data_IF_457542594599
#
_entry.id   IF_457542594599
#
_cell.length_a   1.000
_cell.length_b   1.000
_cell.length_c   1.000
_cell.angle_alpha   90.00
_cell.angle_beta   90.00
_cell.angle_gamma   90.00
#
_symmetry.space_group_name_H-M   'P 1'
#
loop_
_entity.id
_entity.type
_entity.pdbx_description
1 polymer ?
#
# COMPACT_ATOMS: atom_id res chain seq x y z
N UNK A 1 28.14 -2.42 -17.39
CA UNK A 1 28.57 -2.69 -15.76
C UNK A 1 26.97 -2.87 -14.91
N UNK A 2 26.37 -3.88 -14.93
CA UNK A 2 25.12 -3.88 -13.89
C UNK A 2 25.72 -4.02 -12.77
N UNK A 3 24.69 -2.24 -12.04
CA UNK A 3 24.55 -2.26 -10.95
C UNK A 3 23.96 -2.93 -10.55
N UNK A 4 24.25 -3.86 -9.53
CA UNK A 4 23.40 -4.60 -8.60
C UNK A 4 22.28 -3.61 -8.42
N UNK A 5 21.09 -4.30 -8.34
CA UNK A 5 19.99 -3.42 -7.57
C UNK A 5 20.49 -2.83 -6.28
N UNK A 6 19.85 -1.89 -5.81
CA UNK A 6 19.89 -1.46 -4.03
C UNK A 6 19.32 -2.27 -3.22
N UNK A 7 19.93 -2.93 -2.80
CA UNK A 7 19.06 -4.14 -1.47
C UNK A 7 19.14 -3.67 -0.23
N UNK A 8 18.08 -3.62 0.29
CA UNK A 8 18.06 -3.31 1.47
C UNK A 8 17.94 -4.29 2.57
N UNK A 9 18.39 -4.99 3.31
CA UNK A 9 18.74 -6.73 3.78
C UNK A 9 17.34 -6.65 5.12
N UNK A 10 17.34 -5.30 5.46
CA UNK A 10 16.42 -4.99 6.81
C UNK A 10 14.95 -4.94 6.19
N UNK A 11 14.75 -4.53 4.82
CA UNK A 11 13.33 -5.12 4.38
C UNK A 11 13.48 -6.94 3.70
N UNK A 12 14.25 -6.74 2.97
CA UNK A 12 14.37 -8.21 2.90
C UNK A 12 14.12 -8.91 4.03
N UNK A 13 14.66 -9.24 5.40
CA UNK A 13 14.34 -9.54 6.66
C UNK A 13 12.80 -9.56 7.30
N UNK A 14 12.38 -8.50 6.76
CA UNK A 14 10.25 -8.42 7.11
C UNK A 14 9.72 -9.18 5.98
N UNK A 15 10.13 -9.18 4.78
CA UNK A 15 9.56 -9.47 4.07
C UNK A 15 10.01 -10.25 2.60
N UNK A 16 10.29 -11.84 3.09
CA UNK A 16 11.15 -12.24 2.46
C UNK A 16 10.80 -13.17 0.84
N UNK A 17 9.05 -12.26 0.84
CA UNK A 17 8.64 -12.81 -0.32
C UNK A 17 9.47 -11.74 -1.43
N UNK A 18 9.57 -10.50 -1.11
CA UNK A 18 10.28 -9.89 -1.89
C UNK A 18 11.80 -10.68 -2.63
N UNK A 19 12.42 -11.17 -2.18
CA UNK A 19 13.46 -12.41 -3.13
C UNK A 19 12.73 -13.59 -3.43
N UNK A 20 12.02 -13.93 -3.42
CA UNK A 20 11.07 -15.36 -3.83
C UNK A 20 10.46 -15.04 -5.12
N UNK A 21 9.93 -13.93 -4.69
CA UNK A 21 9.02 -13.39 -6.38
C UNK A 21 9.99 -13.21 -7.41
N UNK A 22 9.12 -12.00 -8.16
CA UNK A 22 10.02 -11.46 -9.51
C UNK A 22 10.99 -10.17 -8.65
N UNK A 23 11.26 -10.32 -7.46
CA UNK A 23 11.97 -8.96 -6.86
C UNK A 23 11.37 -8.07 -6.56
N UNK A 24 11.95 -7.23 -6.33
CA UNK A 24 11.82 -5.36 -5.61
C UNK A 24 12.54 -4.87 -6.51
N UNK A 25 12.51 -3.19 -6.61
CA UNK A 25 13.47 -2.44 -6.61
C UNK A 25 13.19 -0.99 -5.54
N UNK A 26 13.98 -0.45 -5.23
CA UNK A 26 14.25 0.57 -4.36
C UNK A 26 13.45 2.03 -4.91
N UNK A 27 13.02 3.28 -5.08
CA UNK A 27 12.69 3.80 -6.07
C UNK A 27 12.67 5.46 -5.05
N UNK A 28 12.94 5.27 -3.91
CA UNK A 28 12.99 6.83 -3.39
C UNK A 28 14.09 6.68 -2.07
N UNK A 29 14.39 7.29 -1.52
CA UNK A 29 15.42 7.34 -0.40
C UNK A 29 14.40 6.98 0.75
N UNK A 30 15.33 6.66 2.11
CA UNK A 30 14.07 6.39 3.16
C UNK A 30 13.38 7.68 3.69
N UNK A 31 12.25 7.78 3.72
CA UNK A 31 11.48 8.64 4.40
C UNK A 31 10.36 8.62 5.33
N UNK A 32 10.35 9.33 6.75
CA UNK A 32 9.40 8.60 7.95
C UNK A 32 8.59 9.78 7.82
N UNK A 33 8.01 10.77 6.99
CA UNK A 33 6.92 11.76 7.14
C UNK A 33 5.73 11.36 6.17
N UNK A 34 5.68 10.15 5.58
CA UNK A 34 4.30 9.27 4.92
C UNK A 34 4.38 8.01 5.67
N UNK A 35 3.54 7.38 4.98
CA UNK A 35 2.83 5.74 5.27
C UNK A 35 2.43 5.34 3.96
N UNK A 36 2.59 3.96 4.12
CA UNK A 36 1.51 3.62 2.64
C UNK A 36 0.19 3.63 2.67
N UNK A 37 -0.65 4.03 3.15
CA UNK A 37 -2.16 4.64 3.32
C UNK A 37 -1.98 5.46 2.31
N UNK A 38 -1.66 6.93 2.87
CA UNK A 38 -1.09 8.18 1.99
C UNK A 38 -0.52 7.94 0.82
N UNK A 39 -0.03 6.80 0.73
CA UNK A 39 1.15 6.80 -0.65
C UNK A 39 0.09 5.97 -1.66
N UNK A 40 -0.53 5.18 -1.37
CA UNK A 40 -1.64 4.62 -2.39
C UNK A 40 -2.79 5.79 -2.55
N UNK A 41 -2.61 6.48 -1.41
CA UNK A 41 -3.80 7.75 -2.11
C UNK A 41 -2.90 8.73 -3.15
N UNK A 42 -1.69 8.37 -3.17
CA UNK A 42 -1.53 9.63 -4.08
C UNK A 42 -1.40 10.85 -3.24
N UNK A 43 -0.62 10.48 -1.97
CA UNK A 43 -1.06 11.91 -0.94
C UNK A 43 0.51 11.52 -0.21
N UNK A 44 1.61 12.85 0.33
CA UNK A 44 2.64 12.54 1.12
C UNK A 44 2.15 13.00 2.55
N UNK A 45 0.85 13.20 2.94
CA UNK A 45 0.67 13.05 4.24
C UNK A 45 0.37 11.61 5.03
N UNK A 46 1.12 11.46 6.05
CA UNK A 46 0.58 10.40 7.14
C UNK A 46 -1.04 9.94 6.94
N UNK A 47 -1.39 8.75 6.81
CA UNK A 47 -2.79 8.85 6.65
C UNK A 47 -3.03 7.74 7.81
N UNK A 48 -4.13 8.12 8.71
CA UNK A 48 -4.50 7.31 9.84
C UNK A 48 -5.32 7.34 10.51
N UNK A 49 -6.37 6.91 10.97
CA UNK A 49 -7.78 6.90 11.74
C UNK A 49 -6.91 7.13 13.70
N UNK A 50 -6.17 7.68 14.01
CA UNK A 50 -5.80 7.64 15.24
C UNK A 50 -6.63 8.23 16.06
N UNK A 51 -7.11 7.94 17.02
CA UNK A 51 -7.87 8.77 18.09
C UNK A 51 -7.83 9.87 19.00
N UNK A 52 -6.57 10.49 18.28
CA UNK A 52 -5.53 11.26 19.53
C UNK A 52 -5.35 12.50 17.68
N UNK A 53 -5.84 12.08 16.98
CA UNK A 53 -5.87 13.71 15.59
C UNK A 53 -3.94 13.77 15.48
N UNK A 54 -3.35 12.47 15.39
CA UNK A 54 -2.10 12.90 15.45
C UNK A 54 -1.20 13.06 13.84
N UNK A 55 -2.58 12.14 12.76
CA UNK A 55 -2.26 11.81 11.10
C UNK A 55 -3.39 12.29 10.55
N UNK A 56 -3.45 12.67 9.61
CA UNK A 56 -4.42 13.23 8.51
C UNK A 56 -5.45 11.92 8.78
N UNK A 57 -6.61 12.35 8.57
CA UNK A 57 -7.79 11.63 8.11
C UNK A 57 -8.73 12.00 7.31
N UNK A 58 -9.56 11.90 6.66
CA UNK A 58 -10.75 12.63 6.21
C UNK A 58 -11.70 13.04 7.02
N UNK A 59 -12.32 14.52 7.58
CA UNK A 59 -13.15 14.79 8.37
C UNK A 59 -15.03 13.72 8.64
N UNK A 60 -14.86 13.36 7.60
CA UNK A 60 -16.05 12.69 6.88
C UNK A 60 -16.15 11.00 6.89
N UNK A 61 -15.39 10.74 7.26
CA UNK A 61 -14.90 9.18 7.67
C UNK A 61 -14.82 9.32 9.38
N UNK A 62 -15.51 7.98 9.49
CA UNK A 62 -15.33 7.59 11.12
C UNK A 62 -13.65 7.65 11.17
N UNK A 63 -13.14 8.08 12.34
CA UNK A 63 -11.99 7.90 12.72
C UNK A 63 -11.82 6.49 13.67
N UNK A 64 -11.95 5.20 12.67
CA UNK A 64 -12.02 4.04 13.38
C UNK A 64 -11.19 3.43 12.10
N UNK A 65 -10.33 2.56 12.91
CA UNK A 65 -9.17 1.73 12.19
C UNK A 65 -9.72 0.32 11.68
N UNK A 66 -11.12 0.31 11.09
CA UNK A 66 -11.76 -0.94 10.12
C UNK A 66 -11.69 -0.66 8.82
N UNK A 67 -11.81 -1.65 8.31
CA UNK A 67 -12.00 -2.08 6.49
C UNK A 67 -12.89 -0.94 5.61
N UNK A 68 -14.00 -0.57 6.45
CA UNK A 68 -15.21 -0.19 5.87
C UNK A 68 -14.64 1.70 6.14
N UNK A 69 -14.16 2.16 7.11
CA UNK A 69 -13.23 3.34 7.00
C UNK A 69 -12.41 3.89 6.15
N UNK A 70 -11.79 2.55 5.76
CA UNK A 70 -10.35 2.66 4.76
C UNK A 70 -10.84 2.83 3.64
N UNK A 71 -12.05 1.88 2.90
CA UNK A 71 -13.00 1.95 2.29
C UNK A 71 -13.56 3.44 1.75
N UNK A 72 -13.91 3.74 2.89
CA UNK A 72 -14.62 5.36 2.56
C UNK A 72 -13.85 6.55 2.06
N UNK A 73 -12.68 6.25 2.55
CA UNK A 73 -11.72 7.36 3.07
C UNK A 73 -11.22 7.17 1.27
N UNK A 74 -10.99 6.10 0.53
CA UNK A 74 -10.34 6.15 -0.67
C UNK A 74 -11.83 6.34 -1.70
N UNK A 75 -12.90 5.58 -1.40
CA UNK A 75 -13.92 6.69 -1.94
C UNK A 75 -14.25 7.90 -1.85
N UNK A 76 -13.73 8.90 -0.97
CA UNK A 76 -13.36 10.51 -1.50
C UNK A 76 -12.91 10.92 -2.20
N UNK A 77 -11.75 10.12 -2.77
CA UNK A 77 -10.57 10.49 -3.57
C UNK A 77 -11.24 9.44 -4.91
N UNK A 78 -12.15 9.15 -5.18
CA UNK A 78 -12.60 8.44 -6.32
C UNK A 78 -12.62 7.24 -7.00
N UNK A 79 -11.65 6.55 -5.66
CA UNK A 79 -12.02 4.81 -5.78
C UNK A 79 -13.07 4.33 -5.40
N UNK A 80 -13.50 2.60 -6.69
CA UNK A 80 -14.86 2.20 -5.84
C UNK A 80 -14.18 0.53 -5.51
N UNK A 81 -14.75 0.03 -4.74
CA UNK A 81 -14.47 -1.27 -4.29
C UNK A 81 -14.46 -2.03 -5.63
N UNK A 82 -13.69 -3.29 -6.34
CA UNK A 82 -13.26 -4.17 -7.43
C UNK A 82 -13.32 -5.46 -6.67
N UNK A 83 -13.62 -6.64 -8.09
CA UNK A 83 -13.05 -7.62 -7.92
C UNK A 83 -12.01 -7.82 -7.55
N UNK A 84 -11.04 -7.54 -8.12
CA UNK A 84 -9.44 -7.87 -8.39
C UNK A 84 -8.56 -7.02 -8.32
N UNK A 85 -7.40 -7.85 -8.32
CA UNK A 85 -5.90 -6.84 -8.79
C UNK A 85 -5.53 -6.57 -10.15
N UNK A 86 -6.54 -7.28 -11.33
CA UNK A 86 -6.36 -7.64 -12.36
C UNK A 86 -6.19 -6.15 -13.39
N UNK A 87 -4.88 -6.11 -14.52
CA UNK A 87 -4.58 -4.74 -14.39
C UNK A 87 -5.67 -4.20 -15.23
N UNK A 88 -6.28 -2.91 -15.45
CA UNK A 88 -7.01 -2.52 -16.26
C UNK A 88 -6.67 -0.91 -17.22
N UNK A 89 -6.25 -0.93 -17.99
CA UNK A 89 -5.59 0.35 -18.83
C UNK A 89 -5.88 1.73 -18.14
N UNK A 90 -7.18 1.82 -18.15
CA UNK A 90 -7.91 3.34 -17.77
C UNK A 90 -7.77 2.96 -16.21
N UNK A 91 -7.70 2.77 -15.72
CA UNK A 91 -7.85 2.46 -14.23
C UNK A 91 -6.17 2.59 -13.17
N UNK A 92 -6.28 3.37 -12.41
CA UNK A 92 -5.46 3.08 -11.30
C UNK A 92 -5.96 2.43 -10.00
N UNK A 93 -5.30 1.19 -9.91
CA UNK A 93 -5.77 0.38 -8.70
C UNK A 93 -5.27 0.41 -7.21
N UNK A 94 -6.00 0.34 -6.01
CA UNK A 94 -5.16 -0.12 -5.02
C UNK A 94 -5.72 -1.33 -4.17
N UNK A 95 -4.70 -1.68 -3.31
CA UNK A 95 -4.69 -2.95 -2.78
C UNK A 95 -4.87 -3.10 -1.51
N UNK A 96 -5.91 -2.91 -0.68
CA UNK A 96 -5.69 -2.87 1.34
C UNK A 96 -5.16 -3.78 1.51
N UNK A 97 -4.12 -4.39 2.51
CA UNK A 97 -3.96 -5.43 2.63
C UNK A 97 -4.74 -5.66 4.54
N UNK A 98 -5.55 -6.71 4.99
CA UNK A 98 -6.01 -6.64 5.87
C UNK A 98 -5.86 -8.09 6.85
N UNK A 99 -5.84 -8.26 8.24
CA UNK A 99 -5.39 -8.96 8.59
C UNK A 99 -6.29 -10.27 9.01
N UNK A 100 -6.41 -11.25 8.28
CA UNK A 100 -7.46 -12.37 8.27
C UNK A 100 -8.06 -12.50 9.38
N UNK A 101 -7.42 -12.72 10.66
CA UNK A 101 -7.92 -13.02 11.89
C UNK A 101 -8.78 -12.19 12.36
N UNK A 102 -8.19 -10.92 12.67
CA UNK A 102 -8.83 -9.33 13.17
C UNK A 102 -10.16 -8.94 12.37
N UNK A 103 -9.42 -8.99 11.09
CA UNK A 103 -10.01 -7.72 10.04
C UNK A 103 -9.40 -6.64 10.26
N UNK A 104 -8.25 -6.73 10.67
CA UNK A 104 -7.27 -4.98 10.88
C UNK A 104 -6.74 -4.62 9.86
N UNK A 105 -7.00 -3.50 8.93
CA UNK A 105 -5.81 -3.18 7.93
C UNK A 105 -4.65 -2.70 8.40
N UNK A 106 -3.52 -3.40 7.58
CA UNK A 106 -2.07 -3.07 8.20
C UNK A 106 -1.41 -2.57 6.75
N UNK A 107 -2.04 -2.70 5.51
CA UNK A 107 -1.07 -2.12 4.29
C UNK A 107 -1.55 -1.47 3.23
N UNK A 108 -1.57 -1.29 2.48
CA UNK A 108 -2.21 -0.35 0.74
C UNK A 108 -1.23 -0.40 0.18
N UNK A 109 -1.36 -0.91 -1.09
CA UNK A 109 -0.27 -0.51 -2.30
C UNK A 109 -1.04 0.12 -3.69
N UNK A 110 -0.25 0.63 -4.65
CA UNK A 110 -1.00 1.22 -5.58
C UNK A 110 -0.48 0.54 -6.37
N UNK A 111 -1.22 0.23 -7.81
CA UNK A 111 -1.02 -0.85 -9.01
C UNK A 111 0.14 0.36 -9.96
N UNK A 112 1.07 -0.03 -10.28
CA UNK A 112 2.01 0.79 -11.70
C UNK A 112 1.18 0.27 -12.85
N UNK A 113 1.63 -0.95 -13.24
CA UNK A 113 1.40 -1.72 -14.34
C UNK A 113 0.82 -3.11 -14.32
N UNK A 114 1.01 -3.87 -15.31
CA UNK A 114 0.36 -4.79 -15.36
C UNK A 114 1.03 -6.43 -14.87
N UNK A 115 1.91 -6.06 -13.69
CA UNK A 115 3.00 -6.68 -12.96
C UNK A 115 3.12 -6.39 -11.93
N UNK A 116 3.30 -4.75 -11.79
CA UNK A 116 3.99 -4.19 -10.41
C UNK A 116 2.92 -3.27 -9.49
N UNK A 117 3.49 -3.21 -8.73
CA UNK A 117 3.19 -2.10 -7.60
C UNK A 117 3.57 -1.46 -6.90
N UNK A 118 2.86 -0.33 -6.06
CA UNK A 118 3.98 0.05 -5.12
C UNK A 118 3.78 0.59 -3.91
N UNK A 119 4.38 0.75 -3.12
CA UNK A 119 4.49 0.68 -1.61
C UNK A 119 5.43 1.35 -0.57
N UNK A 120 5.08 2.49 0.19
CA UNK A 120 6.10 3.00 1.02
C UNK A 120 6.03 2.02 2.32
N UNK A 121 7.16 1.40 2.42
CA UNK A 121 7.41 0.26 3.48
C UNK A 121 7.83 1.24 5.00
N UNK A 122 6.92 1.51 6.04
CA UNK A 122 7.16 1.70 7.08
C UNK A 122 7.76 3.08 6.91
N UNK A 123 9.28 2.82 7.68
CA UNK A 123 10.04 4.01 7.89
C UNK A 123 11.29 3.67 6.79
N UNK A 124 10.87 3.13 5.46
CA UNK A 124 11.90 2.65 4.80
C UNK A 124 11.60 3.40 3.44
N UNK A 125 12.18 2.70 2.43
CA UNK A 125 11.98 3.35 0.98
C UNK A 125 10.53 2.86 0.30
N UNK A 126 10.41 3.48 -0.62
CA UNK A 126 9.23 3.38 -1.62
C UNK A 126 10.08 2.32 -2.59
N UNK A 127 9.28 1.41 -2.53
CA UNK A 127 9.50 0.34 -3.46
C UNK A 127 8.53 0.13 -4.37
N UNK A 128 8.94 -0.52 -5.94
CA UNK A 128 8.46 -1.43 -6.64
C UNK A 128 8.66 -2.94 -6.43
N UNK A 129 7.42 -3.44 -6.29
CA UNK A 129 7.01 -4.88 -6.55
C UNK A 129 6.30 -5.43 -6.65
N UNK A 130 5.78 -7.38 -6.91
CA UNK A 130 4.69 -7.85 -7.32
C UNK A 130 3.70 -8.17 -6.10
N UNK A 131 2.47 -7.96 -6.34
CA UNK A 131 1.53 -7.71 -5.23
C UNK A 131 1.88 -8.70 -3.65
N UNK A 132 1.91 -9.94 -4.27
CA UNK A 132 2.31 -10.43 -3.04
C UNK A 132 3.92 -10.39 -2.02
N UNK A 133 4.58 -9.37 -2.79
CA UNK A 133 5.74 -9.47 -2.07
C UNK A 133 6.01 -9.20 -1.29
N UNK A 134 4.96 -8.28 -0.57
CA UNK A 134 4.99 -7.86 0.73
C UNK A 134 3.97 -8.52 1.95
N UNK A 135 3.82 -9.74 1.66
CA UNK A 135 2.74 -10.69 2.28
C UNK A 135 3.99 -11.02 3.57
N UNK A 136 3.18 -10.69 4.68
CA UNK A 136 4.08 -11.02 6.14
C UNK A 136 3.57 -11.18 7.57
N UNK A 137 4.17 -11.37 8.04
CA UNK A 137 2.97 -11.34 9.76
C UNK A 137 2.63 -10.09 9.73
N UNK A 138 3.58 -8.77 9.73
CA UNK A 138 3.46 -8.21 9.68
C UNK A 138 2.11 -6.91 8.69
N UNK A 139 2.35 -7.23 7.46
CA UNK A 139 1.67 -6.95 6.44
C UNK A 139 -0.06 -7.13 5.93
N UNK A 140 0.31 -9.09 6.45
CA UNK A 140 -0.49 -9.86 6.40
C UNK A 140 -0.84 -9.75 5.14
N UNK A 141 -1.69 -9.94 4.40
CA UNK A 141 -1.92 -10.48 2.51
C UNK A 141 -3.34 -9.28 2.29
N UNK A 142 -2.79 -8.75 0.83
CA UNK A 142 -4.46 -8.11 0.16
C UNK A 142 -5.44 -8.82 0.52
N UNK A 143 -6.42 -8.33 0.88
CA UNK A 143 -7.96 -8.11 1.03
C UNK A 143 -9.30 -7.76 0.27
N UNK A 144 -8.57 -6.46 -0.07
CA UNK A 144 -9.65 -5.74 -1.00
C UNK A 144 -8.84 -4.75 -1.92
N UNK A 145 -9.51 -4.54 -2.80
CA UNK A 145 -9.00 -3.93 -3.95
C UNK A 145 -10.09 -2.97 -4.73
N UNK A 146 -9.25 -1.63 -4.77
CA UNK A 146 -10.04 -0.60 -5.65
C UNK A 146 -9.84 0.27 -6.21
N UNK A 147 -10.62 1.04 -7.49
CA UNK A 147 -10.08 1.02 -8.69
C UNK A 147 -10.78 2.99 -8.65
N UNK A 148 -10.06 3.55 -9.68
CA UNK A 148 -10.58 4.78 -9.92
C UNK A 148 -10.02 5.10 -11.43
N UNK A 149 -10.89 5.71 -12.15
CA UNK A 149 -10.15 6.48 -13.90
C UNK A 149 -8.64 7.12 -13.47
N UNK A 150 -7.88 6.66 -14.65
CA UNK A 150 -6.63 7.71 -14.37
C UNK A 150 -7.00 8.27 -14.50
N UNK A 151 -6.62 10.00 -14.49
CA UNK A 151 -6.53 11.52 -14.12
C UNK A 151 -5.57 12.02 -15.34
#
# INVERSE_FOLDING_TARGET
MDTLPDRDNELEDNFPELLSGGGYSITSPKDVTYNCIGWAADDKRWWWPDPLYQNYWPAEVPRVPTPEAFIMAYELIGYGVCQNSDFEEEYEKIAIYVKKSTGEVTHASRQLDCSSWTSKCGVHHDISHELNGLNSEAYSSPGIFMKRLKS
#
